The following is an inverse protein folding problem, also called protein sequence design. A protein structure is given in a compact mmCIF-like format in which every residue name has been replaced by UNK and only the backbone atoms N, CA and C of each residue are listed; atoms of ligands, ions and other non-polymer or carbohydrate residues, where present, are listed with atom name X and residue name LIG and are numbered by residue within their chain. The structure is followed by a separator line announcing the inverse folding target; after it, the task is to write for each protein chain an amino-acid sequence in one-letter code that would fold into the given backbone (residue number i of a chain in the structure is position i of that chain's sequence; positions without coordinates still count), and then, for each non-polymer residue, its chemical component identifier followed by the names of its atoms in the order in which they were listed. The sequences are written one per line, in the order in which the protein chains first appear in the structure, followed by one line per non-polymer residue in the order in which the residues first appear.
data_IF_310312848513
#
_entry.id   IF_310312848513
#
_cell.length_a   1.000
_cell.length_b   1.000
_cell.length_c   1.000
_cell.angle_alpha   90.00
_cell.angle_beta   90.00
_cell.angle_gamma   90.00
#
_symmetry.space_group_name_H-M   'P 1'
#
loop_
_entity.id
_entity.type
_entity.pdbx_description
1 polymer ?
#
# COMPACT_ATOMS: atom_id res chain seq x y z
N UNK A 1 16.57 4.52 -6.50
CA UNK A 1 15.61 3.57 -5.82
C UNK A 1 14.78 4.08 -6.88
N UNK A 2 14.19 3.04 -7.54
CA UNK A 2 12.39 3.18 -8.72
C UNK A 2 11.41 2.87 -8.03
N UNK A 3 10.78 4.35 -8.59
CA UNK A 3 9.39 4.27 -7.71
C UNK A 3 8.54 3.82 -8.98
N UNK A 4 7.20 2.73 -8.56
CA UNK A 4 6.48 2.42 -9.63
C UNK A 4 4.94 2.83 -9.21
N UNK A 5 4.94 3.38 -10.83
CA UNK A 5 3.27 3.87 -10.68
C UNK A 5 2.43 2.87 -10.29
N UNK A 6 1.59 2.80 -9.24
CA UNK A 6 0.73 1.78 -8.82
C UNK A 6 -0.75 2.60 -8.80
N UNK A 7 -1.83 2.16 -8.74
CA UNK A 7 -2.89 2.54 -8.77
C UNK A 7 -3.62 2.97 -7.31
N UNK A 8 -3.94 4.11 -6.89
CA UNK A 8 -4.14 4.46 -5.60
C UNK A 8 -5.36 3.14 -5.19
N UNK A 9 -6.29 3.51 -5.94
CA UNK A 9 -7.33 2.77 -5.93
C UNK A 9 -7.43 1.40 -5.44
N UNK A 10 -6.18 0.55 -6.17
CA UNK A 10 -5.92 -0.69 -5.60
C UNK A 10 -5.48 -1.19 -4.40
N UNK A 11 -4.37 0.41 -3.97
CA UNK A 11 -4.07 0.01 -2.85
C UNK A 11 -4.71 -0.05 -1.43
N UNK A 12 -6.43 0.89 -1.65
CA UNK A 12 -7.26 0.97 -0.88
C UNK A 12 -8.14 -0.26 -0.94
N UNK A 13 -8.19 -0.89 -1.75
CA UNK A 13 -9.19 -1.50 -2.18
C UNK A 13 -8.35 -3.07 -1.22
N UNK A 14 -7.27 -3.39 -2.37
CA UNK A 14 -6.53 -4.21 -0.89
C UNK A 14 -6.43 -4.48 0.40
N UNK A 15 -6.17 -3.27 0.46
CA UNK A 15 -6.39 -2.69 2.24
C UNK A 15 -8.20 -3.19 2.87
N UNK A 16 -9.02 -2.75 2.32
CA UNK A 16 -10.25 -3.58 2.31
C UNK A 16 -10.69 -4.56 2.57
N UNK A 17 -10.10 -5.41 1.17
CA UNK A 17 -10.41 -6.63 1.33
C UNK A 17 -9.65 -7.74 2.52
N UNK A 18 -8.64 -7.15 2.85
CA UNK A 18 -8.06 -7.57 4.18
C UNK A 18 -8.71 -7.27 4.60
N UNK A 19 -9.35 -6.75 5.60
CA UNK A 19 -10.32 -5.63 6.60
C UNK A 19 -9.33 -5.15 7.12
N UNK A 20 -8.23 -4.61 6.84
CA UNK A 20 -7.40 -4.24 7.72
C UNK A 20 -7.30 -2.33 7.69
N UNK A 21 -7.35 -1.64 9.01
CA UNK A 21 -7.71 -0.55 8.66
C UNK A 21 -6.15 0.39 8.48
N UNK A 22 -6.36 1.53 7.80
CA UNK A 22 -5.16 2.59 7.72
C UNK A 22 -4.30 3.00 8.81
N UNK A 23 -5.25 2.89 9.96
CA UNK A 23 -4.91 2.95 11.27
C UNK A 23 -3.67 1.99 11.61
N UNK A 24 -3.93 0.92 11.35
CA UNK A 24 -3.20 -0.87 11.30
C UNK A 24 -2.12 -0.84 11.05
N UNK A 25 -2.14 -0.11 9.27
CA UNK A 25 -0.62 -0.06 8.22
C UNK A 25 0.24 0.76 9.01
N UNK A 26 -0.78 2.18 9.26
CA UNK A 26 0.09 3.00 9.12
C UNK A 26 1.24 3.05 10.32
N UNK A 27 1.51 2.12 11.31
CA UNK A 27 2.57 1.87 11.84
C UNK A 27 4.43 1.24 11.12
N UNK A 28 3.23 0.23 10.07
CA UNK A 28 4.58 -0.26 9.56
C UNK A 28 4.92 0.36 8.05
N UNK A 29 3.60 1.11 7.46
CA UNK A 29 3.42 1.74 6.27
C UNK A 29 3.15 3.31 6.63
N UNK A 30 4.09 4.19 7.14
CA UNK A 30 3.60 5.42 7.33
C UNK A 30 3.21 6.72 6.25
N UNK A 31 3.40 6.16 4.82
CA UNK A 31 3.02 6.36 3.78
C UNK A 31 2.11 5.95 3.20
N UNK A 32 1.43 5.26 3.44
CA UNK A 32 0.39 4.20 3.18
C UNK A 32 -0.79 5.73 2.54
N UNK A 33 -1.12 6.53 3.59
CA UNK A 33 -2.23 7.85 3.11
C UNK A 33 -1.78 8.15 1.68
N UNK A 34 -0.07 8.44 1.70
CA UNK A 34 0.51 9.28 0.80
C UNK A 34 0.59 8.42 -0.73
N UNK A 35 0.49 7.20 -0.23
CA UNK A 35 0.24 6.37 -2.10
C UNK A 35 -1.65 6.06 -2.13
N UNK A 36 -2.64 6.21 -1.33
CA UNK A 36 -4.16 5.96 -1.60
C UNK A 36 -3.72 7.27 -2.52
N UNK A 37 -3.73 8.57 -1.69
CA UNK A 37 -3.65 9.78 -2.11
C UNK A 37 -3.44 9.85 -3.89
N UNK A 38 -2.17 9.38 -4.15
CA UNK A 38 -1.03 9.14 -5.57
C UNK A 38 -0.55 10.63 -5.06
N UNK A 39 0.09 11.22 -3.91
CA UNK A 39 0.81 11.98 -3.87
C UNK A 39 2.46 11.58 -3.93
N UNK A 40 2.35 10.22 -3.59
CA UNK A 40 3.60 9.39 -3.37
C UNK A 40 3.44 7.98 -4.04
N UNK A 41 4.32 7.60 -5.03
CA UNK A 41 4.45 6.58 -5.25
C UNK A 41 5.26 5.38 -4.66
N UNK A 42 4.95 3.95 -4.32
CA UNK A 42 5.74 3.24 -3.84
C UNK A 42 7.12 2.92 -4.28
N UNK A 43 8.00 2.25 -3.79
CA UNK A 43 9.02 1.33 -4.70
C UNK A 43 8.59 -0.12 -4.74
N UNK A 44 9.21 -0.64 -5.87
CA UNK A 44 8.91 -2.27 -5.79
C UNK A 44 8.27 -2.77 -4.63
N UNK A 45 9.51 -2.83 -3.57
CA UNK A 45 10.10 -3.45 -2.35
C UNK A 45 9.15 -2.48 -1.51
N UNK A 46 8.01 -1.70 -1.13
CA UNK A 46 7.53 -1.12 -0.63
C UNK A 46 6.08 -2.24 -0.87
N UNK A 47 6.30 -1.91 -2.36
CA UNK A 47 4.53 -2.90 -2.61
C UNK A 47 4.90 -4.16 -2.64
N UNK A 48 5.76 -4.42 -2.51
CA UNK A 48 6.10 -6.61 -2.33
C UNK A 48 5.85 -6.62 -0.77
N UNK A 49 6.34 -5.46 0.32
CA UNK A 49 6.07 -5.54 1.46
C UNK A 49 4.19 -5.29 1.91
N UNK A 50 3.85 -4.36 1.38
CA UNK A 50 2.43 -4.08 1.64
C UNK A 50 1.53 -5.35 1.01
N UNK A 51 1.80 -5.82 -0.14
CA UNK A 51 1.42 -7.19 -0.60
C UNK A 51 1.60 -8.20 0.57
N UNK A 52 2.38 -8.79 1.19
CA UNK A 52 2.57 -9.60 1.96
C UNK A 52 1.39 -8.96 3.03
N UNK A 53 2.15 -8.17 3.35
CA UNK A 53 0.76 -7.37 4.54
C UNK A 53 -0.85 -7.53 4.21
N UNK A 54 -1.23 -7.22 3.59
CA UNK A 54 -3.03 -7.16 2.83
C UNK A 54 -2.81 -8.77 2.72
N UNK A 55 -2.03 -9.47 2.52
CA UNK A 55 -2.00 -11.15 1.93
C UNK A 55 -2.95 -11.12 0.42
N UNK A 56 -2.63 -10.13 -0.21
CA UNK A 56 -2.95 -9.95 -1.49
C UNK A 56 -1.60 -10.76 -1.96
N UNK A 57 -1.90 -11.52 -2.27
CA UNK A 57 -0.58 -12.67 -3.46
C UNK A 57 -0.52 -11.80 -4.90
N UNK A 58 0.33 -11.53 -5.33
CA UNK A 58 0.62 -11.05 -6.52
C UNK A 58 0.65 -12.53 -7.68
#
# INVERSE_FOLDING_TARGET
MTRIPVNPELLTWARERAGLDTRALAGRFPKLSEWEAGELQPTLRQLEDFARAVHVAV
#
